data_IF_728633585127
#
_entry.id   IF_728633585127
#
_cell.length_a   1.000
_cell.length_b   1.000
_cell.length_c   1.000
_cell.angle_alpha   90.00
_cell.angle_beta   90.00
_cell.angle_gamma   90.00
#
_symmetry.space_group_name_H-M   'P 1'
#
loop_
_entity.id
_entity.type
_entity.pdbx_description
1 polymer ?
#
# COMPACT_ATOMS: atom_id res chain seq x y z
N UNK A 1 -4.53 15.86 6.25
CA UNK A 1 -4.22 14.65 6.56
C UNK A 1 -3.09 14.03 5.45
N UNK A 2 -2.90 12.51 6.22
CA UNK A 2 -1.99 12.34 5.18
C UNK A 2 -2.44 10.60 4.78
N UNK A 3 -2.69 10.81 3.18
CA UNK A 3 -3.26 9.00 2.60
C UNK A 3 -2.12 8.97 2.02
N UNK A 4 -2.31 7.12 2.72
CA UNK A 4 -0.67 5.90 2.53
C UNK A 4 -1.09 5.47 1.56
N UNK A 5 -1.79 5.51 0.24
CA UNK A 5 -2.14 4.88 -0.62
C UNK A 5 -2.91 5.53 -1.93
N UNK A 6 -1.57 5.77 -2.89
CA UNK A 6 -2.46 6.53 -4.11
C UNK A 6 -1.14 5.73 -5.10
N UNK A 7 -2.37 5.21 -6.02
CA UNK A 7 -1.56 5.01 -7.24
C UNK A 7 -1.73 6.25 -8.41
N UNK A 8 -0.05 5.73 -8.73
CA UNK A 8 -0.11 7.27 -9.91
C UNK A 8 0.33 6.15 -11.42
N UNK A 9 0.03 6.28 -12.48
CA UNK A 9 0.58 5.84 -13.80
C UNK A 9 1.19 6.77 -14.80
N UNK A 10 2.84 6.73 -15.00
CA UNK A 10 3.19 7.49 -15.93
C UNK A 10 2.66 7.87 -17.50
N UNK A 11 2.70 8.72 -18.10
CA UNK A 11 1.75 8.81 -19.67
C UNK A 11 1.93 7.62 -19.98
N UNK A 12 3.33 7.09 -20.50
CA UNK A 12 3.66 5.65 -21.44
C UNK A 12 2.99 5.01 -20.95
N UNK A 13 2.72 4.27 -19.64
CA UNK A 13 1.75 3.51 -19.29
C UNK A 13 0.45 3.18 -19.53
N UNK A 14 0.02 4.95 -19.50
CA UNK A 14 -1.50 5.54 -19.53
C UNK A 14 -1.69 4.62 -21.19
N UNK A 15 -0.98 5.53 -22.29
CA UNK A 15 -0.59 5.56 -23.30
C UNK A 15 -1.08 4.06 -24.44
N UNK A 16 0.18 3.22 -23.70
CA UNK A 16 0.45 2.18 -24.11
C UNK A 16 -0.51 1.09 -22.97
N UNK A 17 -1.09 0.75 -22.05
CA UNK A 17 -1.64 0.18 -21.45
C UNK A 17 -2.08 -1.14 -22.02
N UNK A 18 -3.36 -1.19 -23.35
CA UNK A 18 -3.70 -2.56 -24.18
C UNK A 18 -2.46 -2.86 -24.61
N UNK A 19 -1.51 -2.46 -24.85
CA UNK A 19 0.03 -3.12 -25.23
C UNK A 19 0.63 -3.54 -24.20
N UNK A 20 0.70 -3.35 -23.30
CA UNK A 20 1.74 -3.67 -22.23
C UNK A 20 0.72 -4.96 -21.61
N UNK A 21 -0.80 -4.74 -21.49
CA UNK A 21 -1.61 -5.68 -20.65
C UNK A 21 -1.39 -7.43 -21.28
N UNK A 22 -1.06 -7.34 -22.74
CA UNK A 22 -0.84 -8.49 -23.29
C UNK A 22 0.04 -9.48 -23.29
N UNK A 23 1.35 -8.38 -21.94
CA UNK A 23 2.47 -9.01 -21.53
C UNK A 23 2.26 -9.27 -19.92
N UNK A 24 1.49 -8.60 -19.44
CA UNK A 24 1.16 -8.43 -18.34
C UNK A 24 -0.39 -8.62 -18.00
N UNK A 25 -0.41 -10.12 -17.62
CA UNK A 25 -2.14 -10.31 -17.63
C UNK A 25 -2.60 -9.68 -16.20
N UNK A 26 -2.10 -9.63 -15.13
CA UNK A 26 -2.46 -8.83 -13.94
C UNK A 26 -2.81 -7.48 -14.03
N UNK A 27 -1.83 -6.55 -14.82
CA UNK A 27 -2.21 -5.10 -14.96
C UNK A 27 -3.57 -5.30 -15.90
N UNK A 28 -3.55 -6.31 -17.08
CA UNK A 28 -4.37 -6.11 -17.71
C UNK A 28 -5.58 -6.48 -17.26
N UNK A 29 -6.00 -7.45 -16.36
CA UNK A 29 -7.22 -7.39 -15.99
C UNK A 29 -7.81 -6.42 -14.84
N UNK A 30 -6.68 -5.53 -13.91
CA UNK A 30 -7.10 -4.38 -13.08
C UNK A 30 -7.23 -3.20 -14.02
N UNK A 31 -6.37 -2.62 -14.89
CA UNK A 31 -6.73 -1.68 -15.71
C UNK A 31 -7.89 -1.89 -16.75
N UNK A 32 -8.62 -2.95 -17.39
CA UNK A 32 -9.86 -3.00 -17.97
C UNK A 32 -10.98 -3.21 -17.22
N UNK A 33 -10.80 -3.26 -15.41
CA UNK A 33 -11.85 -3.42 -14.87
C UNK A 33 -12.42 -2.00 -14.63
N UNK A 34 -13.72 -2.01 -14.71
CA UNK A 34 -15.08 -1.44 -14.71
C UNK A 34 -15.15 -0.10 -13.42
N UNK A 35 -14.12 -0.18 -12.58
CA UNK A 35 -13.86 0.71 -11.38
C UNK A 35 -12.48 1.69 -11.73
N UNK A 36 -11.55 0.61 -12.48
CA UNK A 36 -10.37 1.70 -13.04
C UNK A 36 -10.53 2.60 -13.03
N UNK A 37 -9.29 3.35 -13.11
CA UNK A 37 -8.85 5.29 -13.60
C UNK A 37 -7.83 5.46 -13.16
N UNK A 38 -7.18 6.35 -14.60
CA UNK A 38 -5.90 6.69 -14.48
C UNK A 38 -5.36 7.79 -14.20
N UNK A 39 -4.66 8.04 -13.03
CA UNK A 39 -4.14 9.30 -12.91
C UNK A 39 -2.48 9.64 -13.06
N UNK A 40 -1.80 10.65 -12.93
CA UNK A 40 -0.43 11.32 -13.09
C UNK A 40 -0.03 11.39 -11.63
N UNK A 41 1.02 12.07 -11.14
CA UNK A 41 1.23 12.91 -10.12
C UNK A 41 0.02 14.43 -9.70
N UNK A 42 0.45 14.95 -11.20
CA UNK A 42 -0.56 16.01 -11.83
C UNK A 42 -2.07 15.87 -10.77
N UNK A 43 -2.77 15.15 -11.29
CA UNK A 43 -3.69 14.67 -10.61
C UNK A 43 -4.19 14.68 -9.02
N UNK A 44 -3.20 13.75 -8.39
CA UNK A 44 -3.10 13.57 -7.12
C UNK A 44 -3.07 15.04 -6.49
N UNK A 45 -2.05 15.91 -7.19
CA UNK A 45 -2.14 17.21 -6.37
C UNK A 45 -3.49 18.16 -6.86
N UNK A 46 -3.79 18.13 -7.40
CA UNK A 46 -5.26 18.43 -8.07
C UNK A 46 -6.09 18.11 -7.06
N UNK A 47 -5.98 16.77 -6.38
CA UNK A 47 -6.95 15.66 -5.53
C UNK A 47 -7.03 16.14 -4.37
N UNK A 48 -5.46 16.37 -3.86
CA UNK A 48 -5.28 16.92 -2.47
C UNK A 48 -5.71 18.18 -2.21
N UNK A 49 -5.52 19.07 -3.03
CA UNK A 49 -5.95 20.55 -2.85
C UNK A 49 -7.43 20.80 -2.70
N UNK A 50 -7.97 20.09 -3.37
CA UNK A 50 -9.34 20.22 -3.26
C UNK A 50 -9.75 19.02 -1.86
N UNK A 51 -9.20 18.08 -1.73
CA UNK A 51 -9.90 17.10 -0.28
C UNK A 51 -9.18 17.53 0.63
N UNK A 52 -8.22 18.71 0.72
CA UNK A 52 -7.37 19.20 2.40
C UNK A 52 -6.38 17.46 2.58
N UNK A 53 -5.80 17.29 1.54
CA UNK A 53 -4.89 16.19 1.90
C UNK A 53 -3.46 16.84 1.59
N UNK A 54 -2.59 16.92 2.83
CA UNK A 54 -1.29 17.64 3.15
C UNK A 54 -0.20 16.60 2.61
N UNK A 55 -0.42 15.39 2.69
CA UNK A 55 1.11 13.85 2.27
C UNK A 55 0.29 13.33 1.38
N UNK A 56 0.36 12.83 0.31
CA UNK A 56 0.67 11.33 0.28
C UNK A 56 1.16 10.44 -0.29
N UNK A 57 1.11 9.42 -0.21
CA UNK A 57 2.31 8.29 -0.48
C UNK A 57 1.89 7.87 -1.78
N UNK A 58 3.05 7.58 -2.81
CA UNK A 58 2.49 7.85 -3.98
C UNK A 58 2.95 6.50 -4.60
N UNK A 59 2.43 5.55 -5.71
CA UNK A 59 3.20 4.37 -5.82
C UNK A 59 2.74 4.33 -7.71
N UNK A 60 3.73 3.67 -8.77
CA UNK A 60 3.37 3.18 -9.67
C UNK A 60 2.89 1.84 -9.55
N UNK A 61 2.62 1.02 -10.39
CA UNK A 61 2.22 -0.57 -10.69
C UNK A 61 3.04 -1.57 -10.71
N UNK A 62 2.96 -2.17 -9.70
CA UNK A 62 4.34 -3.17 -9.38
C UNK A 62 4.01 -4.76 -10.72
N UNK A 63 4.65 -4.58 -11.55
CA UNK A 63 4.92 -5.13 -13.09
C UNK A 63 5.52 -6.66 -12.18
N UNK A 64 5.62 -7.44 -13.31
CA UNK A 64 6.51 -8.48 -13.32
C UNK A 64 7.60 -8.46 -14.07
N UNK A 65 7.44 -7.31 -15.27
CA UNK A 65 9.05 -6.96 -15.54
C UNK A 65 9.01 -5.56 -15.16
N UNK A 66 10.73 -6.17 -14.30
CA UNK A 66 11.71 -5.33 -13.63
C UNK A 66 11.49 -3.45 -14.20
N UNK A 67 11.53 -3.79 -15.78
CA UNK A 67 11.74 -2.63 -17.14
C UNK A 67 10.48 -1.65 -16.79
N UNK A 68 9.44 -2.47 -16.98
CA UNK A 68 8.05 -1.36 -16.48
C UNK A 68 8.00 -0.64 -15.11
N UNK A 69 8.74 -1.49 -13.99
CA UNK A 69 9.18 -1.32 -12.41
C UNK A 69 9.45 0.25 -12.64
N UNK A 70 11.17 -0.01 -12.93
CA UNK A 70 11.28 0.58 -13.10
C UNK A 70 11.59 2.34 -14.23
N UNK A 71 10.51 2.41 -14.87
CA UNK A 71 9.69 3.48 -16.05
C UNK A 71 9.07 3.91 -14.48
N UNK A 72 8.38 3.21 -13.68
CA UNK A 72 7.26 3.58 -13.28
C UNK A 72 8.06 4.25 -11.61
N UNK A 73 8.59 3.19 -11.41
CA UNK A 73 10.08 4.27 -10.03
C UNK A 73 10.87 5.74 -10.65
N UNK A 74 11.31 5.89 -12.18
CA UNK A 74 11.45 7.15 -12.23
C UNK A 74 10.71 8.08 -12.24
N UNK A 75 9.27 7.88 -12.83
CA UNK A 75 7.68 8.95 -12.59
C UNK A 75 7.96 9.09 -11.35
N UNK A 76 7.79 8.12 -10.43
CA UNK A 76 7.28 8.37 -8.79
C UNK A 76 8.95 9.39 -8.06
N UNK A 77 10.19 9.00 -9.06
CA UNK A 77 11.07 9.79 -8.05
C UNK A 77 11.13 11.16 -8.63
N UNK A 78 10.39 11.43 -9.91
CA UNK A 78 10.36 12.97 -10.25
C UNK A 78 8.98 13.52 -10.11
N UNK A 79 8.18 12.54 -9.77
CA UNK A 79 7.10 13.28 -8.69
C UNK A 79 7.08 13.39 -7.42
N UNK A 80 8.12 13.03 -6.64
CA UNK A 80 8.78 13.51 -5.25
C UNK A 80 9.42 14.48 -5.15
N UNK A 81 10.61 14.64 -6.33
CA UNK A 81 11.58 15.78 -6.38
C UNK A 81 10.68 17.01 -7.28
N UNK A 82 9.36 17.04 -7.55
CA UNK A 82 8.91 18.35 -8.16
C UNK A 82 7.94 18.69 -6.82
N UNK A 83 7.33 17.60 -5.83
CA UNK A 83 6.67 18.01 -4.92
C UNK A 83 7.11 17.16 -3.09
N UNK A 84 8.50 18.25 -2.73
CA UNK A 84 8.95 17.07 -1.99
C UNK A 84 8.17 17.26 -0.63
N UNK A 85 7.74 18.09 -0.42
CA UNK A 85 6.60 17.98 0.87
C UNK A 85 5.40 17.63 0.75
N UNK A 86 4.89 17.23 -0.25
CA UNK A 86 4.01 16.90 -0.67
C UNK A 86 3.32 15.47 -1.13
N UNK A 87 4.29 14.70 -1.62
CA UNK A 87 5.09 13.30 -1.93
C UNK A 87 5.74 12.53 -1.28
N UNK A 88 5.83 11.55 -0.60
CA UNK A 88 6.43 10.14 -0.52
C UNK A 88 6.47 9.32 -1.23
N UNK A 89 7.30 8.41 -2.17
CA UNK A 89 7.32 7.70 -3.19
C UNK A 89 7.69 6.46 -2.75
N UNK A 90 7.15 5.72 -2.89
CA UNK A 90 7.56 4.00 -2.69
C UNK A 90 7.69 3.55 -4.12
N UNK A 91 8.88 2.43 -3.74
CA UNK A 91 9.39 1.91 -4.97
C UNK A 91 8.27 1.02 -5.61
N UNK A 92 8.38 0.40 -6.55
CA UNK A 92 8.07 -1.00 -6.82
C UNK A 92 9.14 -2.19 -7.77
N UNK A 93 9.51 -2.81 -7.72
CA UNK A 93 9.94 -3.91 -8.10
C UNK A 93 9.27 -5.62 -8.19
N UNK A 94 9.62 -6.28 -8.73
CA UNK A 94 9.08 -7.40 -8.90
C UNK A 94 9.85 -8.42 -7.76
N UNK A 95 9.56 -8.91 -6.74
CA UNK A 95 10.45 -9.19 -5.50
C UNK A 95 11.36 -10.29 -6.01
N UNK A 96 11.39 -11.51 -6.92
CA UNK A 96 11.88 -12.45 -7.22
C UNK A 96 13.02 -12.50 -8.59
N UNK A 97 12.77 -11.22 -9.15
CA UNK A 97 13.40 -10.46 -10.37
C UNK A 97 15.02 -10.51 -9.73
N UNK A 98 16.05 -10.74 -10.54
CA UNK A 98 17.69 -10.70 -10.44
C UNK A 98 17.57 -8.78 -10.14
N UNK A 99 18.26 -8.94 -9.19
CA UNK A 99 18.72 -6.76 -9.58
C UNK A 99 17.33 -6.32 -8.57
N UNK A 100 16.30 -6.47 -7.78
CA UNK A 100 15.54 -6.13 -7.65
C UNK A 100 15.79 -5.32 -5.83
N UNK A 101 17.03 -6.10 -5.28
CA UNK A 101 17.79 -5.20 -4.34
C UNK A 101 18.51 -3.84 -4.66
N UNK A 102 19.49 -4.07 -5.62
CA UNK A 102 19.99 -2.66 -6.62
C UNK A 102 18.80 -1.79 -6.80
N UNK A 103 17.73 -2.18 -7.39
CA UNK A 103 16.71 -1.14 -8.02
C UNK A 103 16.15 -0.07 -5.93
N UNK A 104 15.65 -1.38 -5.01
CA UNK A 104 15.35 -0.94 -4.17
C UNK A 104 16.76 0.29 -3.41
N UNK A 105 17.64 -0.07 -3.40
CA UNK A 105 18.37 1.17 -3.20
C UNK A 105 18.93 2.02 -4.08
N UNK A 106 18.58 1.97 -5.26
CA UNK A 106 18.79 3.34 -5.99
C UNK A 106 17.80 3.95 -5.96
N UNK A 107 16.27 3.17 -5.43
CA UNK A 107 15.30 4.45 -5.54
C UNK A 107 15.47 4.76 -3.82
N UNK A 108 16.11 4.00 -2.70
CA UNK A 108 16.41 4.95 -1.59
C UNK A 108 17.57 6.30 -1.67
N UNK A 109 18.52 5.65 -2.22
CA UNK A 109 19.36 7.07 -2.92
C UNK A 109 18.72 8.16 -3.38
N UNK A 110 17.49 7.70 -4.26
CA UNK A 110 16.62 9.07 -4.68
C UNK A 110 15.89 9.43 -4.03
N UNK A 111 15.83 9.37 -2.89
CA UNK A 111 14.44 9.61 -1.65
C UNK A 111 13.31 9.13 -1.40
N UNK A 112 13.22 7.82 -2.13
CA UNK A 112 11.92 7.27 -2.05
C UNK A 112 12.35 6.56 -0.31
N UNK A 113 10.80 5.94 0.14
CA UNK A 113 10.72 5.77 1.83
C UNK A 113 10.37 4.62 2.28
N UNK A 114 9.49 3.30 0.86
CA UNK A 114 9.28 2.53 1.12
C UNK A 114 9.41 1.54 -0.37
N UNK A 115 8.94 0.52 -0.46
CA UNK A 115 8.64 -0.56 -0.97
C UNK A 115 7.42 -1.23 -0.96
N UNK A 116 6.71 -0.97 -2.41
CA UNK A 116 5.52 -1.69 -2.86
C UNK A 116 4.26 -0.55 -3.61
N UNK A 117 3.00 -0.36 -3.57
CA UNK A 117 2.63 -1.98 -3.32
C UNK A 117 3.34 -2.91 -4.02
N UNK A 118 3.05 -3.88 -3.28
CA UNK A 118 3.81 -5.49 -4.21
C UNK A 118 2.40 -6.10 -4.12
N UNK A 119 2.25 -6.93 -5.30
CA UNK A 119 0.86 -7.55 -5.54
C UNK A 119 2.00 -8.95 -5.45
N UNK A 120 1.12 -9.75 -4.97
CA UNK A 120 1.92 -11.01 -4.97
C UNK A 120 1.35 -11.91 -5.58
N UNK A 121 0.12 -11.99 -5.94
CA UNK A 121 -0.34 -12.68 -6.93
C UNK A 121 -0.28 -12.48 -8.31
N UNK A 122 0.38 -10.61 -8.58
CA UNK A 122 0.23 -10.11 -9.95
C UNK A 122 1.94 -10.33 -10.16
N UNK A 123 2.38 -10.67 -9.38
CA UNK A 123 4.33 -10.85 -9.54
C UNK A 123 4.71 -12.79 -9.39
N UNK A 124 3.54 -13.26 -9.22
CA UNK A 124 4.06 -14.97 -9.23
C UNK A 124 4.74 -14.97 -7.92
N UNK A 125 4.54 -14.37 -6.87
CA UNK A 125 4.96 -13.71 -5.39
C UNK A 125 4.48 -14.42 -4.26
N UNK A 126 5.51 -15.71 -3.44
CA UNK A 126 4.57 -16.31 -2.45
C UNK A 126 5.29 -15.77 -0.93
N UNK A 127 4.47 -14.90 -0.53
CA UNK A 127 4.74 -14.14 0.68
C UNK A 127 4.87 -15.21 2.02
N UNK A 128 4.43 -16.04 1.77
CA UNK A 128 3.81 -17.36 2.99
C UNK A 128 5.69 -18.19 3.05
N UNK A 129 6.45 -18.11 1.69
CA UNK A 129 7.58 -18.70 1.41
C UNK A 129 8.82 -18.12 1.90
N UNK A 130 9.88 -18.54 2.59
CA UNK A 130 10.93 -17.48 3.25
C UNK A 130 12.20 -17.61 2.19
N UNK A 131 11.75 -18.46 1.55
CA UNK A 131 12.89 -18.67 0.17
C UNK A 131 12.65 -18.01 -1.02
N UNK A 132 11.48 -17.09 -1.23
CA UNK A 132 10.97 -16.16 -1.82
C UNK A 132 11.52 -14.95 -1.43
N UNK A 133 10.78 -14.93 -0.03
CA UNK A 133 10.58 -13.52 0.68
C UNK A 133 12.35 -12.93 1.41
N UNK A 134 13.02 -13.97 1.26
CA UNK A 134 14.19 -13.56 2.28
C UNK A 134 15.22 -12.25 1.54
N UNK A 135 15.38 -12.01 0.26
CA UNK A 135 15.84 -11.21 -0.75
C UNK A 135 15.56 -9.80 -0.65
N UNK A 136 14.19 -9.56 -0.70
CA UNK A 136 13.25 -8.53 -0.59
C UNK A 136 13.03 -8.09 1.05
N UNK A 137 13.01 -8.86 1.97
CA UNK A 137 12.96 -8.88 3.61
C UNK A 137 14.42 -7.87 3.97
N UNK A 138 15.50 -8.76 3.41
CA UNK A 138 16.71 -8.26 3.87
C UNK A 138 17.09 -6.70 2.63
N UNK A 139 16.78 -6.64 1.51
CA UNK A 139 17.02 -5.38 1.09
C UNK A 139 16.29 -4.20 1.20
N UNK A 140 14.47 -4.41 1.49
CA UNK A 140 14.13 -3.50 2.69
C UNK A 140 14.55 -2.77 3.62
N UNK A 141 14.71 -3.80 4.84
CA UNK A 141 15.30 -3.69 5.93
C UNK A 141 16.91 -2.63 6.12
N UNK A 142 17.92 -3.35 5.19
CA UNK A 142 18.63 -2.94 4.82
C UNK A 142 18.92 -1.07 4.34
N UNK A 143 17.74 -0.81 3.50
CA UNK A 143 17.56 -0.14 3.25
C UNK A 143 16.54 1.59 3.77
N UNK A 144 16.29 0.51 5.63
CA UNK A 144 15.94 1.58 6.05
C UNK A 144 14.34 1.95 5.79
N UNK A 145 13.80 0.87 4.90
CA UNK A 145 12.21 1.17 3.98
C UNK A 145 11.24 0.28 4.44
N UNK A 146 9.76 0.68 4.38
CA UNK A 146 8.79 0.01 4.74
C UNK A 146 8.39 -0.93 3.50
N UNK A 147 7.79 -1.94 3.78
CA UNK A 147 7.15 -2.28 3.14
C UNK A 147 5.77 -2.44 2.61
N UNK A 148 5.34 -2.12 1.54
CA UNK A 148 3.33 -2.15 1.25
C UNK A 148 3.22 -3.30 0.57
N UNK A 149 2.24 -3.85 1.42
CA UNK A 149 1.60 -5.47 0.49
C UNK A 149 0.05 -5.28 0.38
N UNK A 150 -0.09 -5.95 -0.86
CA UNK A 150 -1.57 -6.37 -1.35
C UNK A 150 -2.01 -7.18 -0.52
N UNK A 151 -3.08 -6.89 0.14
CA UNK A 151 -3.73 -8.43 1.22
C UNK A 151 -5.24 -8.18 0.40
N UNK A 152 -5.98 -9.15 0.85
CA UNK A 152 -7.26 -9.23 0.87
C UNK A 152 -7.90 -10.14 1.90
N UNK A 153 -9.36 -10.03 2.37
CA UNK A 153 -10.12 -10.87 2.75
C UNK A 153 -10.17 -12.28 2.11
N UNK A 154 -10.11 -13.04 2.63
CA UNK A 154 -10.30 -14.77 2.35
C UNK A 154 -11.79 -15.33 1.75
N UNK A 155 -12.42 -14.25 2.13
CA UNK A 155 -14.18 -14.85 2.02
C UNK A 155 -14.73 -13.50 1.17
N UNK A 156 -16.12 -13.63 1.33
CA UNK A 156 -17.01 -13.31 0.48
C UNK A 156 -17.16 -12.38 -1.24
N UNK A 157 -17.87 -11.89 -1.60
CA UNK A 157 -17.34 -11.43 -3.20
C UNK A 157 -16.20 -11.39 -3.79
N UNK A 158 -16.29 -12.49 -5.23
CA UNK A 158 -15.32 -12.04 -5.71
C UNK A 158 -14.78 -11.32 -7.11
N UNK A 159 -14.11 -10.49 -6.75
CA UNK A 159 -13.47 -9.40 -7.59
C UNK A 159 -12.23 -9.42 -8.11
N UNK A 160 -11.64 -8.60 -9.47
CA UNK A 160 -10.26 -8.97 -10.35
C UNK A 160 -9.35 -7.91 -8.88
N UNK A 161 -8.38 -8.51 -8.92
CA UNK A 161 -7.24 -8.45 -7.97
C UNK A 161 -7.45 -8.93 -6.32
N UNK A 162 -7.93 -9.56 -5.98
CA UNK A 162 -8.36 -10.03 -4.46
C UNK A 162 -7.28 -11.02 -4.40
N UNK A 163 -6.91 -11.87 -5.40
CA UNK A 163 -5.61 -12.50 -4.80
C UNK A 163 -6.30 -13.95 -4.11
N UNK A 164 -4.90 -14.36 -3.37
CA UNK A 164 -5.11 -15.47 -2.25
C UNK A 164 -4.17 -14.69 -1.11
N UNK A 165 -3.48 -13.63 -0.99
CA UNK A 165 -2.71 -13.31 0.03
C UNK A 165 -3.73 -12.77 1.12
N UNK A 166 -3.91 -13.78 2.02
CA UNK A 166 -4.52 -13.14 3.24
C UNK A 166 -4.09 -12.88 4.24
N UNK A 167 -4.65 -12.79 5.86
CA UNK A 167 -4.26 -12.69 7.12
C UNK A 167 -3.03 -14.14 7.13
N UNK A 168 -3.57 -15.20 7.05
CA UNK A 168 -2.36 -16.45 7.39
C UNK A 168 -1.02 -15.79 6.35
N UNK A 169 -0.92 -15.78 5.05
CA UNK A 169 -0.02 -15.62 4.31
C UNK A 169 0.88 -14.40 4.64
N UNK A 170 0.25 -13.31 5.10
CA UNK A 170 1.15 -11.87 5.89
C UNK A 170 1.54 -12.27 7.38
N UNK A 171 0.69 -13.20 8.01
CA UNK A 171 0.92 -13.50 9.51
C UNK A 171 2.28 -14.46 8.95
N UNK A 172 2.31 -15.24 8.21
CA UNK A 172 3.64 -16.57 8.20
C UNK A 172 4.36 -15.26 7.01
N UNK A 173 4.64 -14.72 6.25
CA UNK A 173 5.27 -13.51 6.00
C UNK A 173 6.00 -12.58 7.93
N UNK A 174 5.36 -12.17 8.35
CA UNK A 174 6.08 -11.67 9.73
C UNK A 174 6.09 -12.14 10.89
N UNK A 175 6.29 -13.51 10.62
CA UNK A 175 7.32 -14.61 11.44
C UNK A 175 8.25 -14.64 11.04
N UNK A 176 8.54 -14.87 9.28
CA UNK A 176 9.67 -15.12 9.41
C UNK A 176 10.64 -13.84 9.36
N UNK A 177 10.06 -12.56 9.26
CA UNK A 177 10.78 -11.40 8.60
C UNK A 177 10.49 -10.30 10.11
N UNK A 178 10.58 -10.45 11.21
CA UNK A 178 10.09 -9.92 12.00
C UNK A 178 11.09 -7.96 12.50
N UNK A 179 11.99 -8.23 11.58
CA UNK A 179 12.27 -7.10 11.60
C UNK A 179 12.28 -5.79 10.32
N UNK A 180 11.55 -6.58 9.27
CA UNK A 180 10.43 -5.32 8.27
C UNK A 180 8.84 -4.78 8.82
N UNK A 181 9.39 -3.76 9.07
CA UNK A 181 7.99 -2.64 8.93
C UNK A 181 7.29 -3.03 7.77
N UNK A 182 6.26 -3.64 7.85
CA UNK A 182 5.26 -3.61 6.82
C UNK A 182 3.40 -3.17 7.29
N UNK A 183 3.44 -2.13 5.98
CA UNK A 183 1.65 -2.29 5.82
C UNK A 183 1.61 -3.08 5.27
N UNK A 184 0.09 -3.96 5.88
CA UNK A 184 -0.75 -4.71 4.79
C UNK A 184 -2.00 -4.06 4.51
N UNK A 185 -2.16 -3.47 2.94
CA UNK A 185 -3.14 -2.83 2.09
C UNK A 185 -4.92 -3.61 2.67
N UNK A 186 -5.68 -2.72 2.60
CA UNK A 186 -6.74 -3.68 2.65
C UNK A 186 -7.11 -3.87 4.03
N UNK A 187 -6.81 -3.44 5.31
CA UNK A 187 -6.83 -3.54 6.38
C UNK A 187 -6.26 -5.10 7.16
N UNK A 188 -5.15 -5.24 6.15
CA UNK A 188 -4.38 -6.62 6.10
C UNK A 188 -5.54 -7.91 5.64
N UNK A 189 -6.66 -7.67 5.12
CA UNK A 189 -7.68 -8.96 5.08
C UNK A 189 -8.11 -9.07 6.44
N UNK A 190 -8.04 -8.77 7.39
CA UNK A 190 -8.76 -8.88 8.45
C UNK A 190 -7.35 -9.35 9.51
N UNK A 191 -6.07 -9.90 9.15
CA UNK A 191 -5.53 -9.70 9.63
C UNK A 191 -5.11 -8.54 11.23
N UNK A 192 -5.41 -7.82 11.31
CA UNK A 192 -5.68 -6.89 12.76
C UNK A 192 -6.26 -7.52 13.93
N UNK A 193 -6.95 -8.57 13.49
CA UNK A 193 -7.94 -9.50 14.58
C UNK A 193 -7.16 -9.88 15.54
N UNK A 194 -6.37 -10.67 14.72
CA UNK A 194 -5.37 -11.74 15.41
C UNK A 194 -3.91 -10.75 16.12
N UNK A 195 -3.79 -9.79 16.18
CA UNK A 195 -3.23 -8.85 17.21
C UNK A 195 -4.09 -8.98 18.60
N UNK A 196 -5.04 -9.47 19.06
CA UNK A 196 -5.55 -10.30 20.20
C UNK A 196 -5.36 -10.98 20.83
N UNK A 197 -4.48 -11.98 19.77
CA UNK A 197 -3.81 -13.25 20.67
C UNK A 197 -2.41 -12.78 21.06
N UNK A 198 -1.96 -13.06 22.28
CA UNK A 198 -0.82 -12.86 22.89
C UNK A 198 0.53 -13.42 21.77
N UNK A 199 0.89 -14.02 21.75
CA UNK A 199 1.58 -14.09 20.34
C UNK A 199 1.74 -13.83 19.31
N UNK A 200 0.75 -13.36 18.53
CA UNK A 200 0.57 -12.52 17.21
C UNK A 200 0.90 -11.10 18.10
N UNK A 201 0.66 -10.61 19.21
CA UNK A 201 1.15 -9.48 19.08
C UNK A 201 2.05 -8.79 18.78
N UNK A 202 3.45 -10.16 19.47
CA UNK A 202 4.73 -10.23 19.52
C UNK A 202 4.91 -10.34 17.70
N UNK A 203 4.84 -11.45 16.90
CA UNK A 203 4.83 -11.96 15.68
C UNK A 203 4.24 -10.17 14.72
N UNK A 204 3.37 -9.47 14.84
CA UNK A 204 2.62 -8.54 14.47
C UNK A 204 3.29 -6.93 15.03
N UNK A 205 4.78 -6.64 15.92
CA UNK A 205 5.09 -5.21 16.58
C UNK A 205 5.09 -4.50 15.39
N UNK A 206 5.66 -5.34 14.30
CA UNK A 206 6.32 -4.28 12.86
C UNK A 206 5.34 -4.28 11.99
N UNK A 207 3.65 -4.11 12.43
CA UNK A 207 2.44 -4.73 11.56
C UNK A 207 2.21 -2.82 11.55
N UNK A 208 1.50 -2.71 10.51
CA UNK A 208 0.61 -1.79 10.18
C UNK A 208 -0.57 -2.16 8.87
N UNK A 209 -1.43 -1.08 9.13
CA UNK A 209 -2.68 -1.83 7.54
C UNK A 209 -2.74 -0.34 7.10
N UNK A 210 -3.51 -0.16 6.29
CA UNK A 210 -4.35 1.07 5.30
C UNK A 210 -5.39 0.55 5.38
N UNK A 211 -6.69 1.61 4.84
CA UNK A 211 -8.02 1.97 4.58
C UNK A 211 -8.02 2.00 3.39
N UNK A 212 -7.02 1.24 2.36
CA UNK A 212 -7.61 1.32 1.05
C UNK A 212 -8.76 0.53 0.74
N UNK A 213 -9.65 0.79 -0.29
CA UNK A 213 -11.22 -0.17 -0.32
C UNK A 213 -11.98 0.52 0.37
N UNK A 214 -11.84 0.91 1.28
CA UNK A 214 -12.62 0.69 2.64
C UNK A 214 -13.82 0.59 1.93
N UNK A 215 -14.32 2.13 1.19
CA UNK A 215 -16.30 1.86 1.28
C UNK A 215 -16.35 0.86 -0.02
N UNK A 216 -16.02 -0.15 -0.08
CA UNK A 216 -16.15 -1.37 -1.05
C UNK A 216 -16.12 -2.57 -0.27
N UNK A 217 -15.15 -2.83 1.22
CA UNK A 217 -15.45 -4.27 1.81
C UNK A 217 -15.93 -4.14 2.73
N UNK A 218 -15.40 -3.12 3.91
CA UNK A 218 -16.48 -3.04 4.78
C UNK A 218 -17.40 -2.21 5.54
N UNK A 219 -18.22 -2.38 6.53
CA UNK A 219 -19.12 -1.12 7.13
C UNK A 219 -18.16 -0.34 7.93
N UNK A 220 -18.60 0.59 7.73
CA UNK A 220 -18.19 2.21 8.92
C UNK A 220 -18.00 1.39 10.38
N UNK A 221 -18.41 0.78 10.62
CA UNK A 221 -18.23 0.13 12.22
C UNK A 221 -17.29 -0.48 12.50
N UNK A 222 -16.26 -0.98 11.37
CA UNK A 222 -15.43 -1.95 11.77
C UNK A 222 -14.42 -1.07 11.98
N UNK A 223 -13.99 0.71 11.82
CA UNK A 223 -13.56 1.53 12.32
C UNK A 223 -13.14 1.28 14.13
N UNK A 224 -14.67 2.03 14.45
CA UNK A 224 -15.05 1.16 16.11
C UNK A 224 -14.52 0.46 16.37
N UNK A 225 -14.59 -0.66 15.80
CA UNK A 225 -14.14 -2.56 16.35
C UNK A 225 -13.24 -2.44 16.26
N UNK A 226 -12.10 -1.71 15.41
CA UNK A 226 -10.40 -1.60 15.84
C UNK A 226 -10.02 -0.70 17.04
N UNK A 227 -10.52 0.28 17.05
CA UNK A 227 -10.46 1.51 17.97
C UNK A 227 -10.61 0.50 19.67
N UNK A 228 -11.75 -0.19 19.96
CA UNK A 228 -12.14 -1.44 20.91
C UNK A 228 -11.16 -2.10 21.32
N UNK A 229 -10.12 -2.74 20.07
CA UNK A 229 -9.26 -3.42 19.85
C UNK A 229 -7.86 -3.19 20.74
N UNK A 230 -7.97 -1.67 20.72
CA UNK A 230 -6.99 -0.90 20.61
C UNK A 230 -6.00 -1.03 19.37
N UNK A 231 -6.44 -1.31 18.72
CA UNK A 231 -5.33 -1.60 17.48
C UNK A 231 -5.39 -0.32 16.39
N UNK A 232 -6.08 0.33 16.28
CA UNK A 232 -6.97 1.63 15.48
C UNK A 232 -5.46 2.39 15.25
N UNK A 233 -4.54 2.30 16.17
CA UNK A 233 -2.99 2.95 16.35
C UNK A 233 -1.86 2.60 15.60
N UNK A 234 -2.53 2.11 14.74
CA UNK A 234 -1.44 0.69 13.72
C UNK A 234 -2.52 1.02 12.24
N UNK A 235 -3.28 1.72 12.05
CA UNK A 235 -4.36 1.78 10.79
C UNK A 235 -3.94 3.50 10.56
N UNK A 236 -3.53 3.24 9.25
CA UNK A 236 -3.72 4.61 8.41
C UNK A 236 -4.44 5.07 7.54
N UNK A 237 -4.73 6.15 7.43
CA UNK A 237 -5.78 6.59 6.03
C UNK A 237 -5.09 6.22 4.67
N UNK A 238 -5.75 5.40 3.99
CA UNK A 238 -5.84 4.72 2.86
C UNK A 238 -6.60 5.03 1.56
N UNK A 239 -6.48 5.95 0.79
CA UNK A 239 -7.91 6.33 -0.17
C UNK A 239 -7.73 5.07 -1.32
N UNK A 240 -7.04 4.50 -1.68
CA UNK A 240 -6.73 3.69 -3.13
C UNK A 240 -7.07 4.50 -3.81
N UNK A 241 -6.54 5.65 -4.19
CA UNK A 241 -6.96 7.08 -5.57
C UNK A 241 -6.13 6.64 -6.62
N UNK A 242 -6.89 6.38 -7.61
CA UNK A 242 -7.64 7.12 -7.91
C UNK A 242 -8.88 6.45 -7.84
N UNK A 243 -9.30 5.49 -7.76
CA UNK A 243 -10.31 4.52 -8.10
C UNK A 243 -11.66 5.10 -6.80
N UNK A 244 -11.25 5.59 -5.66
CA UNK A 244 -11.68 6.14 -4.54
C UNK A 244 -10.98 7.73 -4.33
N UNK A 245 -11.92 7.97 -3.47
CA UNK A 245 -11.59 9.63 -3.39
C UNK A 245 -12.49 9.75 -1.47
N UNK A 246 -11.43 10.63 -1.01
CA UNK A 246 -11.59 11.35 0.48
C UNK A 246 -13.13 11.75 0.76
N UNK A 247 -14.20 12.46 -0.14
CA UNK A 247 -15.49 12.62 0.25
C UNK A 247 -16.08 11.37 0.35
N UNK A 248 -15.62 9.87 -0.24
CA UNK A 248 -16.31 8.93 0.24
C UNK A 248 -16.11 8.26 1.67
N UNK A 249 -14.86 8.11 1.98
CA UNK A 249 -14.00 8.14 3.14
C UNK A 249 -14.72 8.73 4.53
N UNK A 250 -15.36 10.20 4.17
CA UNK A 250 -15.51 11.30 5.16
C UNK A 250 -17.03 10.80 5.73
N UNK A 251 -18.04 10.01 4.73
CA UNK A 251 -19.35 9.52 4.76
C UNK A 251 -19.08 8.54 5.83
N UNK A 252 -17.85 7.25 5.40
CA UNK A 252 -17.44 6.17 5.72
C UNK A 252 -17.09 6.58 7.74
N UNK A 253 -16.39 7.56 7.75
CA UNK A 253 -15.95 7.67 8.86
C UNK A 253 -17.12 8.21 9.95
N UNK A 254 -17.93 9.60 9.69
CA UNK A 254 -19.27 9.86 10.27
C UNK A 254 -19.91 8.96 10.92
N UNK A 255 -20.32 7.88 9.67
CA UNK A 255 -21.10 6.85 10.14
C UNK A 255 -20.57 5.71 11.29
N UNK A 256 -18.90 5.76 10.96
CA UNK A 256 -18.12 4.70 12.13
C UNK A 256 -18.63 4.80 13.61
N UNK A 257 -18.69 5.95 14.35
CA UNK A 257 -19.33 6.46 15.25
C UNK A 257 -17.83 6.41 15.89
N UNK A 258 -16.85 6.64 15.68
CA UNK A 258 -15.34 6.80 16.22
C UNK A 258 -15.93 8.43 16.91
N UNK A 259 -14.53 8.19 17.92
CA UNK A 259 -14.62 10.20 18.44
C UNK A 259 -13.70 10.99 17.47
N UNK A 260 -13.62 11.94 17.82
CA UNK A 260 -13.19 12.88 16.81
C UNK A 260 -11.56 13.19 16.87
N UNK A 261 -11.18 12.44 18.02
CA UNK A 261 -9.71 12.55 18.28
C UNK A 261 -9.04 10.94 17.74
N UNK A 262 -9.64 10.11 17.57
CA UNK A 262 -9.44 8.90 17.02
C UNK A 262 -9.31 9.04 15.35
N UNK A 263 -10.22 9.83 15.06
CA UNK A 263 -10.76 9.88 13.78
C UNK A 263 -9.02 11.18 13.39
N UNK A 264 -9.22 11.99 14.20
CA UNK A 264 -7.48 12.68 13.74
C UNK A 264 -6.45 12.08 13.55
N UNK A 265 -6.03 11.07 14.50
CA UNK A 265 -5.12 10.18 14.78
C UNK A 265 -5.14 9.02 13.35
N UNK A 266 -6.22 8.57 12.96
CA UNK A 266 -6.46 7.84 11.89
C UNK A 266 -5.89 8.50 10.58
N UNK A 267 -6.16 10.33 10.10
CA UNK A 267 -6.44 10.45 9.20
C UNK A 267 -4.85 11.21 8.93
N UNK A 268 -3.94 10.86 10.25
CA UNK A 268 -2.67 11.75 10.24
C UNK A 268 -1.69 11.45 11.41
N UNK A 269 -2.05 11.85 12.13
CA UNK A 269 -0.63 11.20 13.47
C UNK A 269 -0.29 10.04 13.72
N UNK A 270 -0.84 9.09 13.09
CA UNK A 270 -0.22 7.35 12.82
C UNK A 270 0.45 7.08 12.06
N UNK A 271 -0.03 8.09 10.66
CA UNK A 271 1.22 8.16 9.51
C UNK A 271 2.24 8.87 10.02
N UNK A 272 1.79 9.81 10.02
CA UNK A 272 2.91 10.90 10.46
C UNK A 272 3.85 10.62 11.72
N UNK A 273 3.72 9.65 13.02
CA UNK A 273 4.63 9.07 13.69
C UNK A 273 5.07 8.07 13.44
N UNK A 274 4.43 7.25 12.34
CA UNK A 274 5.40 5.99 11.85
C UNK A 274 6.64 6.80 10.89
N UNK A 275 6.05 7.96 10.00
CA UNK A 275 7.25 7.97 9.22
C UNK A 275 8.77 8.81 9.76
N UNK A 276 7.95 9.55 10.93
CA UNK A 276 9.26 10.16 11.47
C UNK A 276 10.26 9.49 12.18
N UNK A 277 10.27 8.55 12.50
CA UNK A 277 10.89 7.35 12.73
C UNK A 277 12.29 7.38 11.30
N UNK A 278 11.89 7.93 10.48
CA UNK A 278 12.75 7.28 9.22
C UNK A 278 13.55 8.85 8.42
N UNK A 279 12.89 10.20 9.03
CA UNK A 279 13.94 11.34 8.51
C UNK A 279 15.34 11.36 9.79
#
# INVERSE_FOLDING_TARGET
MIDCHVHVYPPEIIRDAAVIGKNEPYFELLSTGKVHKWATAEDVIAAMDRDGIDVSWIFGFAFKDPGLCALCNEYVIEAVRKYPTRLKGLAVVPPCAPGAGNEIARCREQGLVGVGEIFPGGQDFDISDVRQTWSLAGAVAEAGMFLLVHSAEPVGHDYPGKGNTGPREAAEFCLHHPEVEVVFAHFGGGLWMYELMPEMQLALSNVYYDSAAWPWLYEPSLLRAMEAAGVLRKLFYGSDFPILGYPKYEKMIAASGVERGEVEKFLHHNAFDFMAKRC
#
